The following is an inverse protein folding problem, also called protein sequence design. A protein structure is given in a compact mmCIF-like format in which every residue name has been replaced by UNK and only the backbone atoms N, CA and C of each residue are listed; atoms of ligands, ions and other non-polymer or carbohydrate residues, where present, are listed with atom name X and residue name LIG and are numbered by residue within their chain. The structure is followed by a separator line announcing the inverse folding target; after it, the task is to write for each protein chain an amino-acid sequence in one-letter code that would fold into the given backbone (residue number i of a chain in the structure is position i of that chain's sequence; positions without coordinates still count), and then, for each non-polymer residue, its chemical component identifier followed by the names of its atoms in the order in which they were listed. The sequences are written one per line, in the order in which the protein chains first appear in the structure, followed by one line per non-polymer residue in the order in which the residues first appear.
data_IF_434615772125
#
_entry.id   IF_434615772125
#
_cell.length_a   1.000
_cell.length_b   1.000
_cell.length_c   1.000
_cell.angle_alpha   90.00
_cell.angle_beta   90.00
_cell.angle_gamma   90.00
#
_symmetry.space_group_name_H-M   'P 1'
#
loop_
_entity.id
_entity.type
_entity.pdbx_description
1 polymer ?
#
# COMPACT_ATOMS: atom_id res chain seq x y z
N UNK A 1 -7.11 2.69 -14.21
CA UNK A 1 -8.42 3.04 -13.54
C UNK A 1 -8.30 2.45 -12.47
N UNK A 2 -8.44 3.21 -11.36
CA UNK A 2 -9.49 2.01 -10.01
C UNK A 2 -10.79 2.21 -9.56
N UNK A 3 -11.58 2.10 -9.90
CA UNK A 3 -13.60 3.05 -9.43
C UNK A 3 -13.24 4.29 -10.15
N UNK A 4 -13.19 5.59 -9.23
CA UNK A 4 -13.22 6.90 -9.78
C UNK A 4 -12.24 7.13 -9.55
N UNK A 5 -10.62 6.46 -9.36
CA UNK A 5 -9.55 7.18 -9.51
C UNK A 5 -9.18 6.77 -10.63
N UNK A 6 -7.98 7.55 -11.62
CA UNK A 6 -6.92 7.40 -12.46
C UNK A 6 -5.66 7.54 -12.14
N UNK A 7 -5.11 6.67 -12.14
CA UNK A 7 -3.33 6.84 -12.08
C UNK A 7 -2.77 6.12 -13.39
N UNK A 8 -1.49 7.07 -13.70
CA UNK A 8 -1.46 7.28 -14.80
C UNK A 8 0.72 7.31 -14.87
N UNK A 9 1.43 7.01 -15.19
CA UNK A 9 2.69 6.86 -15.18
C UNK A 9 3.41 7.66 -16.49
N UNK A 10 4.10 8.94 -16.98
CA UNK A 10 4.83 9.24 -17.89
C UNK A 10 6.43 9.30 -17.86
N UNK A 11 7.24 9.05 -18.68
CA UNK A 11 8.49 9.55 -18.91
C UNK A 11 9.14 10.52 -18.70
N UNK A 12 8.51 11.92 -19.16
CA UNK A 12 8.73 13.30 -18.78
C UNK A 12 7.07 14.28 -18.62
N UNK A 13 7.89 15.24 -18.36
CA UNK A 13 6.65 16.21 -17.90
C UNK A 13 5.68 16.82 -18.66
N UNK A 14 6.44 16.94 -20.17
CA UNK A 14 5.64 17.11 -21.27
C UNK A 14 4.65 16.43 -21.57
N UNK A 15 5.37 15.05 -21.86
CA UNK A 15 4.52 13.63 -22.17
C UNK A 15 2.88 13.63 -21.09
N UNK A 16 3.39 13.98 -19.73
CA UNK A 16 2.56 13.68 -18.77
C UNK A 16 1.50 15.46 -19.06
N UNK A 17 1.77 16.28 -19.49
CA UNK A 17 0.86 17.57 -19.41
C UNK A 17 0.24 17.01 -20.83
N UNK A 18 0.61 16.95 -21.79
CA UNK A 18 -0.29 16.21 -23.53
C UNK A 18 -1.37 15.24 -22.77
N UNK A 19 -0.67 14.18 -21.76
CA UNK A 19 -1.23 13.00 -21.09
C UNK A 19 -2.68 14.21 -20.68
N UNK A 20 -2.61 15.24 -19.61
CA UNK A 20 -3.67 15.51 -19.16
C UNK A 20 -4.69 16.01 -19.72
N UNK A 21 -4.43 16.80 -20.83
CA UNK A 21 -5.42 17.62 -22.12
C UNK A 21 -5.90 16.69 -22.62
N UNK A 22 -5.28 15.72 -23.27
CA UNK A 22 -5.96 14.32 -24.23
C UNK A 22 -7.05 13.51 -22.73
N UNK A 23 -6.98 13.55 -21.75
CA UNK A 23 -7.74 12.59 -20.48
C UNK A 23 -8.76 13.89 -20.36
N UNK A 24 -8.26 14.65 -20.50
CA UNK A 24 -9.49 15.76 -20.33
C UNK A 24 -11.00 15.89 -21.18
N UNK A 25 -9.92 16.03 -22.64
CA UNK A 25 -10.83 16.61 -23.47
C UNK A 25 -11.25 14.59 -23.85
N UNK A 26 -11.21 13.80 -23.94
CA UNK A 26 -11.68 12.55 -23.92
C UNK A 26 -12.92 12.17 -23.09
N UNK A 27 -12.74 12.53 -21.67
CA UNK A 27 -14.01 12.16 -20.52
C UNK A 27 -14.68 13.19 -20.61
N UNK A 28 -14.56 14.39 -21.22
CA UNK A 28 -15.39 15.41 -21.79
C UNK A 28 -16.77 15.05 -22.96
N UNK A 29 -16.14 14.10 -23.39
CA UNK A 29 -17.02 13.43 -24.59
C UNK A 29 -17.83 12.87 -24.09
N UNK A 30 -17.50 11.52 -22.75
CA UNK A 30 -18.21 11.06 -22.32
C UNK A 30 -19.23 11.62 -21.05
N UNK A 31 -19.42 13.23 -20.92
CA UNK A 31 -19.85 13.73 -19.96
C UNK A 31 -19.25 13.78 -18.69
N UNK A 32 -17.62 13.38 -18.61
CA UNK A 32 -17.51 13.17 -17.04
C UNK A 32 -16.25 14.32 -17.20
N UNK A 33 -16.14 15.45 -15.78
CA UNK A 33 -14.97 16.29 -15.72
C UNK A 33 -14.10 16.03 -14.72
N UNK A 34 -13.12 15.36 -15.14
CA UNK A 34 -12.04 14.99 -14.67
C UNK A 34 -11.45 16.14 -13.27
N UNK A 35 -11.41 15.80 -11.92
CA UNK A 35 -10.59 16.83 -10.44
C UNK A 35 -10.11 16.47 -9.79
N UNK A 36 -9.41 17.23 -9.37
CA UNK A 36 -8.59 16.85 -8.35
C UNK A 36 -7.61 16.39 -8.72
N UNK A 37 -6.62 17.01 -10.14
CA UNK A 37 -4.93 16.41 -11.00
C UNK A 37 -4.14 16.55 -9.65
N UNK A 38 -3.63 15.43 -9.76
CA UNK A 38 -1.74 15.32 -8.78
C UNK A 38 -1.43 14.99 -9.46
N UNK A 39 -0.32 15.72 -9.65
CA UNK A 39 1.49 15.28 -9.91
C UNK A 39 2.53 15.66 -9.09
N UNK A 40 3.49 14.80 -9.04
CA UNK A 40 4.57 15.08 -8.36
C UNK A 40 5.54 15.89 -9.64
N UNK A 41 5.05 16.72 -10.06
CA UNK A 41 5.76 17.50 -11.07
C UNK A 41 4.45 18.32 -11.07
N UNK A 42 4.38 19.86 -10.63
CA UNK A 42 3.64 20.68 -10.70
C UNK A 42 3.32 21.40 -12.41
N UNK A 43 4.60 20.90 -13.06
CA UNK A 43 4.65 21.98 -14.57
C UNK A 43 4.16 20.80 -15.33
N UNK A 44 3.10 19.74 -14.93
CA UNK A 44 2.61 18.96 -15.41
C UNK A 44 1.41 19.14 -15.41
N UNK A 45 0.43 20.59 -14.75
CA UNK A 45 -0.83 20.48 -14.38
C UNK A 45 -0.90 22.17 -14.34
N UNK A 46 0.17 22.74 -14.90
CA UNK A 46 0.07 24.52 -15.10
C UNK A 46 -1.19 24.86 -16.12
N UNK A 47 -1.87 24.26 -16.80
CA UNK A 47 -2.42 24.73 -17.99
C UNK A 47 -4.22 23.97 -17.63
N UNK A 48 -3.87 23.15 -16.41
CA UNK A 48 -5.38 23.04 -15.60
C UNK A 48 -5.92 24.46 -14.81
N UNK A 49 -7.27 24.86 -14.95
CA UNK A 49 -8.16 25.78 -13.91
C UNK A 49 -7.49 25.34 -12.23
N UNK A 50 -7.05 26.13 -11.81
CA UNK A 50 -6.84 26.12 -10.04
C UNK A 50 -7.60 25.25 -9.08
N UNK A 51 -8.87 25.39 -9.77
CA UNK A 51 -9.97 24.24 -8.81
C UNK A 51 -10.34 23.10 -9.71
N UNK A 52 -9.33 22.67 -10.48
CA UNK A 52 -9.35 21.05 -10.85
C UNK A 52 -7.65 20.42 -10.52
N UNK A 53 -7.06 21.24 -9.75
CA UNK A 53 -5.89 20.56 -9.00
C UNK A 53 -5.72 20.54 -7.83
N UNK A 54 -5.62 19.24 -7.36
CA UNK A 54 -5.19 19.26 -5.82
C UNK A 54 -4.55 20.00 -4.91
N UNK A 55 -5.19 20.69 -4.01
CA UNK A 55 -4.39 21.69 -3.45
C UNK A 55 -2.87 20.91 -2.76
N UNK A 56 -1.78 21.65 -2.74
CA UNK A 56 -1.03 21.84 -1.90
C UNK A 56 -1.15 21.49 -0.34
N UNK A 57 -1.93 21.44 0.25
CA UNK A 57 -2.12 20.97 1.73
C UNK A 57 -2.74 19.97 1.45
N UNK A 58 -3.58 19.58 0.35
CA UNK A 58 -4.15 18.02 0.07
C UNK A 58 -2.73 17.69 -0.02
N UNK A 59 -1.59 17.77 -0.56
CA UNK A 59 -0.61 17.07 -1.22
C UNK A 59 -0.10 16.16 -0.01
N UNK A 60 -0.01 16.43 1.28
CA UNK A 60 0.93 15.15 1.92
C UNK A 60 0.74 13.77 1.30
N UNK A 61 -1.32 13.42 1.13
CA UNK A 61 -1.39 12.27 1.28
C UNK A 61 -2.49 11.95 0.29
N UNK A 62 -2.66 11.80 -0.85
CA UNK A 62 -3.48 11.24 -1.91
C UNK A 62 -3.74 10.05 -1.28
N UNK A 63 -5.29 9.78 -0.94
CA UNK A 63 -5.77 8.60 -0.31
C UNK A 63 -6.76 7.32 -1.68
N UNK A 64 -5.25 7.22 -1.99
CA UNK A 64 -5.96 5.72 -3.55
C UNK A 64 -5.64 4.68 -2.31
N UNK A 65 -6.62 3.42 -2.45
CA UNK A 65 -6.68 2.29 -2.05
C UNK A 65 -5.77 2.56 -0.36
N UNK A 66 -5.97 3.19 0.39
CA UNK A 66 -5.28 3.24 1.68
C UNK A 66 -4.13 3.98 1.75
N UNK A 67 -3.70 3.67 0.71
CA UNK A 67 -2.08 4.02 1.06
C UNK A 67 -2.27 5.91 0.69
N UNK A 68 -1.27 7.17 1.03
CA UNK A 68 -0.41 8.02 0.61
C UNK A 68 0.55 8.19 -0.18
N UNK A 69 0.17 9.37 -0.89
CA UNK A 69 1.50 9.73 -1.43
C UNK A 69 1.94 10.84 -1.60
N UNK A 70 3.16 10.96 -0.65
CA UNK A 70 4.35 12.26 -1.05
C UNK A 70 4.48 12.15 -1.87
N UNK A 71 3.75 13.65 -2.72
CA UNK A 71 4.39 14.24 -4.07
C UNK A 71 5.50 14.94 -4.50
N UNK A 72 6.21 15.17 -3.16
CA UNK A 72 7.17 15.90 -3.40
C UNK A 72 9.01 14.57 -3.36
N UNK A 73 8.74 13.65 -2.97
CA UNK A 73 9.58 12.76 -2.69
C UNK A 73 9.35 11.50 -3.35
N UNK A 74 8.23 11.73 -4.18
CA UNK A 74 7.55 10.46 -4.89
C UNK A 74 7.50 8.88 -4.15
N UNK A 75 7.11 8.74 -2.87
CA UNK A 75 6.67 7.87 -2.16
C UNK A 75 5.40 7.64 -1.64
N UNK A 76 4.85 6.75 -1.76
CA UNK A 76 3.77 6.22 -0.95
C UNK A 76 4.27 5.40 0.65
N UNK A 77 3.46 6.12 1.51
CA UNK A 77 3.70 5.76 2.93
C UNK A 77 2.27 5.90 3.66
N UNK A 78 2.38 5.43 5.16
CA UNK A 78 0.81 4.76 5.83
C UNK A 78 0.98 5.83 7.16
N UNK A 79 -0.12 6.44 7.27
CA UNK A 79 0.06 7.37 8.41
C UNK A 79 -0.95 6.68 10.00
N UNK A 80 0.04 6.85 10.55
CA UNK A 80 -1.01 6.56 12.11
C UNK A 80 -2.26 6.96 12.15
N UNK A 81 -3.35 6.10 12.43
CA UNK A 81 -4.73 6.17 12.72
C UNK A 81 -4.93 7.23 13.60
N UNK A 82 -5.61 8.27 13.80
CA UNK A 82 -5.80 8.95 14.78
C UNK A 82 -6.58 8.46 16.04
N UNK A 83 -6.77 8.96 16.93
CA UNK A 83 -7.53 8.47 18.37
C UNK A 83 -6.97 6.79 18.68
N UNK A 84 -5.64 6.23 19.00
CA UNK A 84 -5.02 5.12 19.11
C UNK A 84 -4.70 5.28 20.32
N UNK A 85 -5.64 4.70 21.49
CA UNK A 85 -4.79 4.36 23.08
C UNK A 85 -3.89 3.54 23.04
N UNK A 86 -2.75 2.88 22.94
CA UNK A 86 -2.09 1.44 23.10
C UNK A 86 -2.34 1.13 24.58
N UNK A 87 -2.22 1.79 25.19
CA UNK A 87 -2.49 1.32 26.67
C UNK A 87 -3.79 0.29 26.96
N UNK A 88 -4.82 1.29 26.13
CA UNK A 88 -5.80 0.74 26.15
C UNK A 88 -6.43 -1.05 26.30
N UNK A 89 -6.46 -1.63 27.17
CA UNK A 89 -7.28 -2.95 26.99
C UNK A 89 -8.64 -3.11 26.08
N UNK A 90 -8.36 -4.13 25.22
CA UNK A 90 -9.46 -4.09 23.86
C UNK A 90 -9.87 -5.06 23.93
N UNK A 91 -11.10 -5.50 23.05
CA UNK A 91 -11.75 -6.57 22.71
C UNK A 91 -11.23 -7.36 21.31
N UNK A 92 -11.60 -8.69 21.29
CA UNK A 92 -11.57 -9.10 19.51
C UNK A 92 -12.25 -8.33 18.50
N UNK A 93 -13.49 -7.99 18.77
CA UNK A 93 -14.67 -7.04 17.87
C UNK A 93 -13.03 -5.90 17.97
N UNK A 94 -12.73 -5.05 18.80
CA UNK A 94 -11.85 -3.52 18.74
C UNK A 94 -10.60 -3.98 17.72
N UNK A 95 -10.34 -5.23 18.23
CA UNK A 95 -8.85 -5.43 17.32
C UNK A 95 -8.84 -5.61 16.01
N UNK A 96 -9.63 -6.41 15.60
CA UNK A 96 -10.28 -6.80 14.06
C UNK A 96 -10.86 -5.71 13.45
N UNK A 97 -11.49 -4.48 13.93
CA UNK A 97 -11.81 -3.36 13.60
C UNK A 97 -10.71 -2.46 13.53
N UNK A 98 -9.61 -1.96 14.24
CA UNK A 98 -8.51 -1.52 14.20
C UNK A 98 -7.71 -2.18 13.00
N UNK A 99 -7.04 -3.87 13.27
CA UNK A 99 -6.33 -3.70 12.00
C UNK A 99 -7.47 -3.58 10.23
N UNK A 100 -8.27 -3.72 10.02
CA UNK A 100 -9.37 -3.84 9.14
C UNK A 100 -8.98 -2.30 8.67
N UNK A 101 -8.68 -1.00 9.51
CA UNK A 101 -8.91 0.08 9.45
C UNK A 101 -7.49 0.59 8.17
N UNK A 102 -6.19 -0.32 8.69
CA UNK A 102 -4.94 -0.11 8.17
C UNK A 102 -5.19 -1.21 6.48
N UNK A 103 -5.72 -1.06 5.40
CA UNK A 103 -5.97 -1.20 4.08
C UNK A 103 -4.31 -1.00 3.51
N UNK A 104 -4.23 -2.50 3.29
CA UNK A 104 -2.77 -2.35 2.42
C UNK A 104 -2.94 -3.46 1.49
N UNK A 105 -3.48 -2.51 0.34
CA UNK A 105 -3.90 -3.05 -1.33
C UNK A 105 -2.21 -4.07 -1.70
N UNK A 106 -1.23 -3.18 -1.55
CA UNK A 106 -0.23 -3.98 -2.20
C UNK A 106 1.00 -4.80 -1.29
N UNK A 107 0.61 -4.83 -0.24
CA UNK A 107 1.33 -5.77 0.69
C UNK A 107 2.40 -5.27 1.69
N UNK A 108 2.62 -3.66 1.29
CA UNK A 108 3.49 -2.89 1.64
C UNK A 108 4.00 -3.29 2.98
N UNK A 109 3.01 -3.18 4.12
CA UNK A 109 2.84 -3.60 5.35
C UNK A 109 1.95 -4.83 6.06
N UNK A 110 2.43 -5.74 4.70
CA UNK A 110 2.47 -7.10 5.05
C UNK A 110 3.07 -8.26 6.42
N UNK A 111 4.23 -7.89 6.70
CA UNK A 111 4.84 -8.19 7.93
C UNK A 111 4.13 -7.01 9.02
N UNK A 112 3.84 -6.32 9.02
CA UNK A 112 2.65 -5.34 10.29
C UNK A 112 1.37 -6.40 10.48
N UNK A 113 0.78 -5.94 9.39
CA UNK A 113 -0.72 -6.63 9.17
C UNK A 113 -1.04 -7.77 9.79
N UNK A 114 -0.06 -8.84 9.28
CA UNK A 114 0.22 -10.28 9.84
C UNK A 114 0.12 -10.71 11.03
N UNK A 115 0.90 -9.88 11.55
CA UNK A 115 0.60 -10.12 13.12
C UNK A 115 -0.47 -10.14 13.61
N UNK A 116 -1.62 -8.65 13.63
CA UNK A 116 -3.30 -8.69 13.92
C UNK A 116 -3.90 -9.65 13.40
N UNK A 117 -3.62 -10.26 12.41
CA UNK A 117 -4.05 -11.22 11.37
C UNK A 117 -4.35 -12.81 12.57
N UNK A 118 -2.73 -13.18 13.33
CA UNK A 118 -2.17 -14.11 13.93
C UNK A 118 -3.07 -13.83 15.36
N UNK A 119 -3.23 -12.65 15.86
CA UNK A 119 -3.70 -12.78 17.10
C UNK A 119 -5.09 -12.52 17.11
N UNK A 120 -6.04 -12.39 15.99
CA UNK A 120 -7.31 -12.60 15.47
C UNK A 120 -7.44 -14.09 15.31
N UNK A 121 -6.86 -14.59 14.91
CA UNK A 121 -6.82 -16.39 14.40
C UNK A 121 -7.04 -16.68 16.53
N UNK A 122 -5.68 -16.52 17.01
CA UNK A 122 -5.53 -16.80 18.10
C UNK A 122 -6.34 -16.74 19.30
N UNK A 123 -7.28 -15.68 19.24
CA UNK A 123 -8.55 -14.77 20.17
C UNK A 123 -9.73 -16.09 19.36
N UNK A 124 -9.58 -16.85 18.04
CA UNK A 124 -10.70 -17.72 17.54
C UNK A 124 -10.59 -18.84 17.98
N UNK A 125 -9.44 -19.64 18.41
CA UNK A 125 -9.38 -20.26 18.95
C UNK A 125 -9.48 -20.90 20.47
N UNK A 126 -9.08 -19.86 20.81
CA UNK A 126 -9.27 -19.39 22.24
C UNK A 126 -11.01 -19.90 22.95
N UNK A 127 -11.75 -19.07 21.92
CA UNK A 127 -12.99 -19.16 21.85
C UNK A 127 -13.56 -18.00 22.75
N UNK A 128 -12.90 -16.81 22.26
CA UNK A 128 -13.17 -15.41 23.33
C UNK A 128 -14.20 -14.92 22.57
N UNK A 129 -15.52 -14.59 22.95
CA UNK A 129 -16.84 -13.61 22.69
C UNK A 129 -16.35 -12.31 22.11
N UNK A 130 -17.10 -11.71 21.24
CA UNK A 130 -16.82 -10.46 20.82
C UNK A 130 -15.90 -8.97 21.40
N UNK A 131 -16.90 -9.16 22.53
CA UNK A 131 -16.99 -7.69 23.64
C UNK A 131 -16.23 -7.84 24.71
N UNK A 132 -15.88 -9.46 24.88
CA UNK A 132 -14.85 -10.00 26.28
C UNK A 132 -13.51 -9.46 26.05
N UNK A 133 -12.78 -8.99 26.97
CA UNK A 133 -11.73 -8.71 27.36
C UNK A 133 -10.46 -9.41 27.04
N UNK A 134 -9.67 -9.21 26.41
CA UNK A 134 -8.46 -10.08 25.19
C UNK A 134 -7.59 -10.26 26.84
N UNK A 135 -7.25 -11.91 26.39
CA UNK A 135 -6.39 -12.38 27.53
C UNK A 135 -4.72 -11.27 27.72
N UNK A 136 -4.69 -11.48 29.01
CA UNK A 136 -3.64 -10.65 29.39
C UNK A 136 -2.29 -10.59 28.01
N UNK A 137 -1.94 -12.15 27.89
CA UNK A 137 -0.89 -12.32 27.09
C UNK A 137 -0.89 -11.72 25.65
N UNK A 138 -2.25 -11.83 25.22
CA UNK A 138 -2.53 -11.64 24.13
C UNK A 138 -2.85 -9.85 24.19
N UNK A 139 -3.22 -9.31 24.82
CA UNK A 139 -3.00 -7.92 25.44
C UNK A 139 -1.95 -7.39 25.08
N UNK A 140 -0.76 -7.91 25.81
CA UNK A 140 0.60 -7.31 25.59
C UNK A 140 1.09 -7.02 24.85
N UNK A 141 1.15 -7.66 23.58
CA UNK A 141 1.18 -8.00 22.32
C UNK A 141 0.26 -6.94 21.35
N UNK A 142 -0.75 -7.10 21.69
CA UNK A 142 -1.81 -5.92 21.26
C UNK A 142 -1.68 -4.54 21.31
N UNK A 143 -1.29 -4.53 22.94
CA UNK A 143 -0.82 -3.63 23.17
C UNK A 143 0.78 -2.58 22.35
N UNK A 144 1.72 -3.52 22.32
CA UNK A 144 3.05 -3.30 21.61
C UNK A 144 2.74 -3.04 20.15
N UNK A 145 1.50 -4.25 19.67
CA UNK A 145 1.25 -3.52 17.83
C UNK A 145 0.65 -2.68 17.84
N UNK A 146 -0.31 -1.54 18.58
CA UNK A 146 -0.63 -0.58 18.75
C UNK A 146 0.64 0.92 18.80
N UNK A 147 1.04 1.04 19.84
CA UNK A 147 2.22 1.37 19.54
C UNK A 147 2.93 2.01 18.72
N UNK A 148 3.74 -0.01 18.05
CA UNK A 148 3.90 0.84 16.63
C UNK A 148 3.35 0.96 15.07
N UNK A 149 1.78 1.38 14.93
CA UNK A 149 1.47 1.68 14.37
C UNK A 149 2.05 3.34 13.68
N UNK A 150 2.66 4.00 14.76
CA UNK A 150 2.90 5.25 14.95
C UNK A 150 4.10 5.65 14.38
N UNK A 151 5.14 4.53 13.68
CA UNK A 151 5.98 4.28 13.49
C UNK A 151 5.86 3.76 12.14
N UNK A 152 4.35 3.72 11.45
CA UNK A 152 4.12 3.17 10.07
C UNK A 152 4.40 3.90 9.23
N UNK A 153 4.86 5.70 9.53
CA UNK A 153 4.78 6.63 8.49
C UNK A 153 6.23 7.13 8.33
N UNK A 154 7.45 6.13 8.77
CA UNK A 154 8.68 5.68 8.36
C UNK A 154 8.63 4.66 6.85
N UNK A 155 7.60 4.28 6.88
CA UNK A 155 8.15 3.08 5.83
C UNK A 155 7.71 4.20 4.34
N UNK A 156 8.56 3.64 3.40
CA UNK A 156 8.37 4.58 2.09
C UNK A 156 8.56 3.72 1.26
N UNK A 157 8.03 3.62 0.20
CA UNK A 157 7.50 2.79 -0.87
C UNK A 157 8.13 3.57 -2.10
N UNK A 158 8.70 3.65 -3.22
CA UNK A 158 8.66 4.37 -4.21
C UNK A 158 7.88 4.18 -4.78
N UNK A 159 7.09 5.42 -5.64
CA UNK A 159 5.61 4.94 -6.18
C UNK A 159 6.10 4.44 -7.86
N UNK A 160 7.36 4.84 -8.04
CA UNK A 160 7.47 4.31 -9.72
C UNK A 160 8.24 3.03 -9.48
N UNK A 161 7.60 2.14 -10.43
CA UNK A 161 8.31 0.74 -10.45
C UNK A 161 9.50 0.60 -11.50
N UNK A 162 9.05 1.57 -12.26
CA UNK A 162 10.42 2.16 -13.37
C UNK A 162 10.56 3.46 -13.15
N UNK A 163 12.02 3.84 -13.00
CA UNK A 163 12.84 4.74 -13.33
C UNK A 163 13.87 5.38 -14.65
N UNK A 164 13.74 4.50 -14.87
CA UNK A 164 14.70 4.06 -16.52
C UNK A 164 13.56 4.67 -17.62
N UNK A 165 14.04 5.54 -18.42
CA UNK A 165 12.77 5.71 -19.48
C UNK A 165 12.79 4.63 -20.43
N UNK A 166 11.73 3.64 -20.92
CA UNK A 166 11.63 2.63 -21.42
C UNK A 166 12.08 2.68 -22.95
N UNK A 167 12.38 3.45 -23.82
CA UNK A 167 13.48 3.55 -24.57
C UNK A 167 15.24 3.38 -24.16
N UNK A 168 15.35 3.16 -22.77
CA UNK A 168 16.82 3.16 -22.47
C UNK A 168 16.41 1.59 -21.46
N UNK A 169 15.73 0.86 -21.92
CA UNK A 169 15.61 -0.41 -20.80
C UNK A 169 15.77 -1.98 -21.74
N UNK A 170 16.97 -2.51 -21.42
CA UNK A 170 16.92 -3.34 -21.87
C UNK A 170 16.48 -4.83 -21.65
N UNK A 171 16.11 -4.91 -20.76
CA UNK A 171 15.25 -6.10 -20.41
C UNK A 171 14.57 -5.88 -18.77
N UNK A 172 13.59 -6.20 -18.50
CA UNK A 172 13.08 -6.47 -16.88
C UNK A 172 12.39 -7.98 -16.79
N UNK A 173 12.58 -8.17 -15.43
CA UNK A 173 12.68 -9.69 -15.01
C UNK A 173 11.47 -9.11 -12.98
N UNK A 174 11.03 -9.73 -13.59
CA UNK A 174 10.03 -9.51 -12.61
C UNK A 174 10.29 -11.08 -11.38
N UNK A 175 10.59 -10.83 -10.49
CA UNK A 175 11.60 -12.08 -9.39
C UNK A 175 10.47 -12.07 -8.50
N UNK A 176 9.39 -13.70 -7.98
CA UNK A 176 8.86 -13.86 -7.37
C UNK A 176 9.78 -14.87 -5.98
N UNK A 177 9.03 -14.29 -5.36
CA UNK A 177 9.66 -15.37 -3.22
C UNK A 177 8.49 -15.52 -2.72
N UNK A 178 8.41 -16.30 -2.67
CA UNK A 178 7.73 -17.49 -1.24
C UNK A 178 7.95 -18.04 -0.40
N UNK A 179 7.43 -17.71 0.35
CA UNK A 179 8.07 -18.50 1.55
C UNK A 179 6.59 -19.16 2.71
N UNK A 180 6.41 -20.09 3.30
CA UNK A 180 5.85 -20.75 4.32
C UNK A 180 6.34 -21.72 5.65
N UNK A 181 5.60 -20.87 6.44
CA UNK A 181 6.01 -21.15 8.31
C UNK A 181 4.49 -21.87 8.71
N UNK A 182 4.43 -22.85 9.87
CA UNK A 182 3.51 -23.16 10.05
C UNK A 182 2.49 -22.08 10.52
N UNK A 183 3.06 -20.74 10.83
CA UNK A 183 2.08 -19.85 11.19
C UNK A 183 1.45 -18.73 10.09
N UNK A 184 2.12 -18.54 9.03
CA UNK A 184 1.47 -17.76 7.41
C UNK A 184 2.30 -18.38 6.61
N UNK A 185 1.90 -18.15 5.43
CA UNK A 185 2.48 -18.46 4.06
C UNK A 185 2.57 -16.40 3.91
N UNK A 186 3.12 -16.02 2.72
CA UNK A 186 3.70 -15.00 1.92
C UNK A 186 4.39 -14.91 0.74
N UNK A 187 3.92 -14.69 -0.45
CA UNK A 187 4.74 -14.12 -1.82
C UNK A 187 4.77 -12.48 -1.56
N UNK A 188 6.29 -12.05 -2.43
CA UNK A 188 6.48 -11.10 -2.69
C UNK A 188 7.59 -10.85 -3.90
N UNK A 189 6.76 -10.08 -4.55
CA UNK A 189 7.50 -9.82 -6.18
C UNK A 189 8.23 -8.26 -6.47
N UNK A 190 9.05 -8.36 -7.07
CA UNK A 190 9.99 -7.58 -6.98
C UNK A 190 10.33 -6.96 -8.91
N UNK A 191 10.46 -6.15 -9.19
CA UNK A 191 10.40 -5.72 -10.42
C UNK A 191 11.79 -5.12 -10.67
N UNK A 192 13.09 -5.84 -11.40
CA UNK A 192 14.57 -5.55 -11.70
C UNK A 192 14.37 -5.40 -13.24
N UNK A 193 14.90 -4.53 -13.33
CA UNK A 193 15.29 -3.68 -14.77
C UNK A 193 16.71 -3.16 -14.71
N UNK A 194 17.17 -3.68 -15.85
CA UNK A 194 18.39 -3.29 -16.42
C UNK A 194 18.32 -2.33 -17.45
N UNK A 195 19.18 -1.52 -17.49
CA UNK A 195 19.30 -0.34 -18.79
C UNK A 195 20.07 -0.98 -19.59
N UNK A 196 20.42 0.29 -20.64
CA UNK A 196 21.59 0.01 -21.55
C UNK A 196 22.76 -0.06 -21.05
N UNK A 197 22.89 1.04 -20.46
CA UNK A 197 24.38 1.08 -19.28
C UNK A 197 24.52 0.26 -18.23
N UNK A 198 23.98 -1.29 -18.15
CA UNK A 198 24.33 -1.86 -17.44
C UNK A 198 23.72 -1.55 -15.81
N UNK A 199 23.09 -0.25 -15.83
CA UNK A 199 22.60 -0.18 -13.83
C UNK A 199 21.43 -1.47 -13.84
N UNK A 200 21.68 -1.69 -13.04
CA UNK A 200 20.51 -2.21 -12.36
C UNK A 200 19.62 -2.07 -11.42
N UNK A 201 18.34 -1.65 -11.27
CA UNK A 201 17.31 -0.80 -10.45
C UNK A 201 16.26 -1.95 -9.81
N UNK A 202 16.22 -2.67 -8.43
CA UNK A 202 15.07 -3.15 -7.85
C UNK A 202 13.99 -2.48 -7.19
N UNK A 203 12.62 -2.76 -7.46
CA UNK A 203 11.38 -2.17 -7.28
C UNK A 203 10.83 -3.58 -6.70
N UNK A 204 10.06 -2.95 -5.36
CA UNK A 204 9.04 -3.63 -4.63
C UNK A 204 7.46 -3.26 -5.20
N UNK A 205 6.95 -4.54 -6.08
CA UNK A 205 6.04 -4.65 -6.29
C UNK A 205 4.69 -4.91 -5.70
N UNK A 206 4.37 -5.81 -4.86
CA UNK A 206 3.44 -6.03 -4.21
C UNK A 206 3.76 -7.05 -3.45
N UNK A 207 3.08 -7.65 -2.42
CA UNK A 207 3.51 -8.32 -1.35
C UNK A 207 2.20 -9.01 -0.74
N UNK A 208 1.76 -10.70 -0.56
CA UNK A 208 0.50 -11.36 0.02
C UNK A 208 0.89 -12.04 1.06
N UNK A 209 0.35 -11.64 2.01
CA UNK A 209 0.19 -12.69 3.26
C UNK A 209 -0.99 -13.48 3.45
N UNK A 210 -1.12 -14.73 3.56
CA UNK A 210 -2.08 -15.18 4.36
C UNK A 210 -1.19 -15.98 5.79
N UNK A 211 -2.59 -15.97 6.50
CA UNK A 211 -2.72 -17.01 7.86
C UNK A 211 -2.63 -18.51 7.52
N UNK A 212 -1.82 -19.49 7.85
CA UNK A 212 -1.88 -20.85 7.76
C UNK A 212 -3.42 -21.14 8.42
N UNK A 213 -4.32 -21.87 7.72
CA UNK A 213 -5.48 -22.61 8.20
C UNK A 213 -5.35 -23.39 9.03
N UNK A 214 -6.64 -23.16 10.11
CA UNK A 214 -6.44 -24.15 11.17
C UNK A 214 -6.54 -25.37 11.22
N UNK A 215 -7.07 -25.98 9.81
CA UNK A 215 -7.42 -27.28 9.66
C UNK A 215 -5.51 -27.39 9.02
N UNK A 216 -4.47 -28.01 9.22
CA UNK A 216 -3.75 -28.41 8.68
C UNK A 216 -4.00 -29.45 7.40
N UNK A 217 -3.64 -28.57 6.44
CA UNK A 217 -3.47 -29.59 4.83
C UNK A 217 -2.10 -29.52 5.31
N UNK A 218 -1.49 -30.88 4.95
CA UNK A 218 -0.10 -31.00 4.60
C UNK A 218 0.68 -30.00 3.78
N UNK A 219 1.65 -29.28 4.15
CA UNK A 219 2.43 -28.84 3.54
C UNK A 219 3.28 -30.02 2.46
N UNK A 220 2.78 -29.50 0.98
CA UNK A 220 3.88 -30.53 0.10
C UNK A 220 5.39 -30.01 0.60
N UNK A 221 5.93 -31.00 0.67
CA UNK A 221 7.08 -31.13 0.81
C UNK A 221 7.93 -31.33 -0.37
N UNK A 222 8.53 -29.79 -0.50
CA UNK A 222 9.91 -30.04 -1.93
C UNK A 222 10.65 -31.29 -1.64
N UNK A 223 10.43 -32.29 -2.33
CA UNK A 223 11.46 -33.27 -2.76
C UNK A 223 12.56 -32.79 -3.87
#
# INVERSE_FOLDING_TARGET
MYVDDLATICDGVDEARQLVQRLTELMQTGGFALKKWASNDPYALTDLPPEDVSSADESRLWKTLGLHWNRHSDHLTFLPLPDIRPERDGSKRQLLSLASRLFDALGCLAPFTMRAKRLFQSLWLKGLDWDDQLFLDINSVWCQWKREMETLESVRVPRALMVTPRDQVRHSVLHVFDDASEAAYGAVAYLMTESLDRAKEVRFCLAKTRVTPVKRLSLPRQS
#
